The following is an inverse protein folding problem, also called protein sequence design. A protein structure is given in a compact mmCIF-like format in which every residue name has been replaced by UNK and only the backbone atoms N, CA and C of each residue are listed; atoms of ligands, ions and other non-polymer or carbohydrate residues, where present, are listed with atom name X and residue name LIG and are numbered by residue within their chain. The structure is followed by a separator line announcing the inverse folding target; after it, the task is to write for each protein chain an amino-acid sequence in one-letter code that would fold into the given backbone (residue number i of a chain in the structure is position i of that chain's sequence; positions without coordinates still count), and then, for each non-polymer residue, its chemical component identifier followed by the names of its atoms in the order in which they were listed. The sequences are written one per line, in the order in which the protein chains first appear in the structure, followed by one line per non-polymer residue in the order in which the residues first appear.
data_IF_948437000598
#
_entry.id   IF_948437000598
#
_cell.length_a   1.000
_cell.length_b   1.000
_cell.length_c   1.000
_cell.angle_alpha   90.00
_cell.angle_beta   90.00
_cell.angle_gamma   90.00
#
_symmetry.space_group_name_H-M   'P 1'
#
loop_
_entity.id
_entity.type
_entity.pdbx_description
1 polymer ?
2 polymer ?
3 water ?
#
loop_
_entity_poly.entity_id
_entity_poly.type
_entity_poly.pdbx_seq_one_letter_code
_entity_poly.pdbx_strand_id
2 'polydeoxyribonucleotide/polyribonucleotide hybrid' '(DA)(DU)(DA)(DC)(DA)(DU)(DA)' ?
#
# COMPACT_ATOMS: atom_id res chain seq x y z
N UNK A 2 7.11 21.26 -1.87
CA UNK A 2 5.94 20.80 -1.12
C UNK A 2 4.98 21.96 -0.80
N UNK A 3 4.31 21.88 0.35
CA UNK A 3 3.40 22.93 0.80
C UNK A 3 3.25 22.93 2.33
N UNK A 4 2.49 23.89 2.84
CA UNK A 4 2.26 24.00 4.28
C UNK A 4 0.93 23.35 4.68
N UNK A 5 0.21 22.78 3.71
CA UNK A 5 -1.11 22.22 3.96
C UNK A 5 -1.08 21.04 4.92
N UNK A 6 -2.05 21.01 5.82
CA UNK A 6 -2.25 19.88 6.71
C UNK A 6 -3.71 19.45 6.66
N UNK A 7 -3.95 18.13 6.64
CA UNK A 7 -5.32 17.58 6.61
C UNK A 7 -6.04 17.75 7.94
N UNK A 8 -7.34 18.01 7.87
CA UNK A 8 -8.17 18.12 9.06
C UNK A 8 -9.33 17.14 8.97
N UNK A 9 -9.96 16.84 10.10
CA UNK A 9 -11.09 15.92 10.11
C UNK A 9 -12.21 16.41 9.20
N UNK A 10 -12.73 15.51 8.38
CA UNK A 10 -13.83 15.83 7.49
C UNK A 10 -13.38 16.45 6.18
N UNK A 11 -12.08 16.45 5.95
CA UNK A 11 -11.54 17.02 4.72
C UNK A 11 -11.65 16.03 3.57
N UNK A 12 -11.24 16.48 2.40
CA UNK A 12 -11.19 15.62 1.22
C UNK A 12 -9.88 15.85 0.49
N UNK A 13 -9.08 14.79 0.40
CA UNK A 13 -7.73 14.89 -0.15
C UNK A 13 -7.53 14.04 -1.38
N UNK A 14 -6.54 14.41 -2.19
CA UNK A 14 -6.19 13.63 -3.36
C UNK A 14 -4.90 12.86 -3.08
N UNK A 15 -5.00 11.53 -3.02
CA UNK A 15 -3.84 10.73 -2.64
C UNK A 15 -3.72 9.43 -3.45
N UNK A 16 -2.49 8.93 -3.55
CA UNK A 16 -2.21 7.68 -4.24
C UNK A 16 -2.01 6.55 -3.24
N UNK A 17 -2.86 5.54 -3.29
CA UNK A 17 -2.82 4.43 -2.34
C UNK A 17 -1.97 3.27 -2.80
N UNK A 18 -1.48 3.36 -4.04
CA UNK A 18 -0.51 2.39 -4.55
C UNK A 18 0.78 2.51 -3.75
N UNK A 19 1.49 1.39 -3.58
CA UNK A 19 1.18 0.06 -4.11
C UNK A 19 0.07 -0.64 -3.33
N UNK A 20 -0.54 -1.64 -3.93
CA UNK A 20 -1.64 -2.37 -3.31
C UNK A 20 -1.61 -3.87 -3.64
N UNK A 21 -1.90 -4.70 -2.66
CA UNK A 21 -1.89 -6.16 -2.89
C UNK A 21 -3.06 -6.59 -3.77
N UNK A 22 -4.28 -6.28 -3.35
CA UNK A 22 -5.45 -6.44 -4.22
C UNK A 22 -6.74 -6.13 -3.51
N UNK A 23 -7.76 -5.78 -4.27
CA UNK A 23 -9.07 -5.46 -3.70
C UNK A 23 -8.93 -4.41 -2.61
N UNK A 24 -7.85 -3.64 -2.68
CA UNK A 24 -7.60 -2.54 -1.78
C UNK A 24 -7.58 -1.31 -2.67
N UNK A 25 -8.48 -0.36 -2.45
CA UNK A 25 -8.63 0.73 -3.40
C UNK A 25 -7.27 1.36 -3.68
N UNK A 26 -6.95 1.45 -4.96
CA UNK A 26 -5.59 1.77 -5.41
C UNK A 26 -5.56 2.96 -6.36
N UNK A 27 -4.36 3.33 -6.79
CA UNK A 27 -4.18 4.45 -7.70
C UNK A 27 -4.48 5.78 -7.04
N UNK A 28 -4.44 6.86 -7.82
CA UNK A 28 -4.78 8.18 -7.31
C UNK A 28 -6.30 8.31 -7.14
N UNK A 29 -6.73 8.95 -6.06
CA UNK A 29 -8.15 9.10 -5.81
C UNK A 29 -8.43 9.96 -4.57
N UNK A 30 -9.69 10.41 -4.43
CA UNK A 30 -10.14 11.17 -3.26
C UNK A 30 -10.20 10.28 -2.01
N UNK A 31 -9.95 10.89 -0.85
CA UNK A 31 -10.04 10.21 0.43
C UNK A 31 -10.62 11.19 1.45
N UNK A 32 -11.55 10.70 2.27
CA UNK A 32 -12.12 11.49 3.36
C UNK A 32 -11.31 11.30 4.64
N UNK A 33 -10.80 12.42 5.16
CA UNK A 33 -9.96 12.41 6.36
C UNK A 33 -10.78 12.27 7.65
N UNK A 34 -10.44 11.25 8.44
CA UNK A 34 -11.10 10.99 9.71
C UNK A 34 -10.31 11.57 10.87
N UNK A 35 -9.07 11.12 11.01
CA UNK A 35 -8.19 11.57 12.09
C UNK A 35 -8.16 13.09 12.17
N UNK A 36 -8.08 13.62 13.41
CA UNK A 36 -8.10 15.04 13.77
C UNK A 36 -6.86 15.78 13.30
N UNK A 37 -6.93 17.11 13.28
CA UNK A 37 -5.83 17.93 12.79
C UNK A 37 -4.53 17.71 13.55
N UNK A 38 -4.61 17.54 14.86
CA UNK A 38 -3.41 17.45 15.69
C UNK A 38 -2.67 16.10 15.56
N UNK A 39 -3.44 15.02 15.44
CA UNK A 39 -2.85 13.72 15.18
C UNK A 39 -2.19 13.72 13.81
N UNK A 40 -2.92 14.21 12.81
CA UNK A 40 -2.40 14.33 11.45
C UNK A 40 -1.11 15.11 11.44
N UNK A 41 -1.14 16.29 12.02
CA UNK A 41 0.03 17.16 12.10
C UNK A 41 1.21 16.49 12.80
N UNK A 42 1.05 16.20 14.09
CA UNK A 42 2.13 15.61 14.87
C UNK A 42 2.65 14.31 14.27
N UNK A 43 1.81 13.29 14.27
CA UNK A 43 2.22 11.96 13.82
C UNK A 43 2.64 11.94 12.36
N UNK A 44 2.08 12.85 11.57
CA UNK A 44 2.36 12.89 10.15
C UNK A 44 1.62 11.79 9.42
N UNK A 45 0.72 11.12 10.14
CA UNK A 45 -0.11 10.07 9.57
C UNK A 45 -1.55 10.51 9.57
N UNK A 46 -2.43 9.70 8.99
CA UNK A 46 -3.86 9.99 9.01
C UNK A 46 -4.73 8.77 8.74
N UNK A 47 -6.00 8.88 9.14
CA UNK A 47 -7.00 7.84 8.92
C UNK A 47 -8.01 8.38 7.92
N UNK A 48 -8.24 7.64 6.84
CA UNK A 48 -9.10 8.13 5.77
C UNK A 48 -9.81 7.02 4.98
N UNK A 49 -10.95 7.37 4.40
CA UNK A 49 -11.69 6.43 3.55
C UNK A 49 -11.60 6.81 2.07
N UNK A 50 -11.13 5.87 1.23
CA UNK A 50 -10.97 6.12 -0.20
C UNK A 50 -12.31 6.32 -0.91
N UNK A 51 -12.31 7.11 -1.97
CA UNK A 51 -13.54 7.40 -2.70
C UNK A 51 -13.51 6.83 -4.11
N UNK A 52 -14.69 6.50 -4.65
CA UNK A 52 -14.79 5.93 -5.98
C UNK A 52 -16.03 6.44 -6.72
N UNK A 53 -15.96 6.43 -8.05
CA UNK A 53 -17.08 6.87 -8.87
C UNK A 53 -17.96 5.70 -9.31
N UNK A 54 -17.56 4.50 -8.90
CA UNK A 54 -18.31 3.29 -9.23
C UNK A 54 -19.15 2.84 -8.04
N UNK A 55 -20.46 3.00 -8.16
CA UNK A 55 -21.37 2.61 -7.08
C UNK A 55 -21.94 1.23 -7.36
N UNK A 56 -21.50 0.23 -6.59
CA UNK A 56 -21.95 -1.14 -6.77
C UNK A 56 -23.03 -1.54 -5.78
N UNK A 57 -23.38 -0.62 -4.88
CA UNK A 57 -24.43 -0.86 -3.90
C UNK A 57 -23.99 -1.69 -2.71
N UNK A 58 -22.70 -1.67 -2.40
CA UNK A 58 -22.19 -2.39 -1.25
C UNK A 58 -22.65 -1.71 0.04
N UNK A 59 -22.76 -2.48 1.14
CA UNK A 59 -23.34 -1.99 2.40
C UNK A 59 -22.59 -0.79 2.98
N UNK A 60 -21.27 -0.83 2.97
CA UNK A 60 -20.45 0.19 3.63
C UNK A 60 -20.15 1.38 2.72
N UNK A 61 -20.74 1.38 1.53
CA UNK A 61 -20.63 2.51 0.62
C UNK A 61 -21.44 3.69 1.14
N UNK A 62 -20.81 4.86 1.23
CA UNK A 62 -21.50 6.09 1.61
C UNK A 62 -21.43 7.12 0.49
N UNK A 63 -22.58 7.61 0.05
CA UNK A 63 -22.64 8.57 -1.06
C UNK A 63 -22.21 9.98 -0.67
N UNK A 64 -21.29 10.55 -1.45
CA UNK A 64 -20.81 11.90 -1.23
C UNK A 64 -21.36 12.87 -2.28
N UNK A 65 -22.06 13.90 -1.81
CA UNK A 65 -22.59 14.92 -2.70
C UNK A 65 -21.69 16.16 -2.68
N UNK A 66 -22.05 17.16 -3.48
CA UNK A 66 -21.29 18.39 -3.54
C UNK A 66 -19.85 18.18 -3.96
N UNK A 67 -19.66 17.40 -5.02
CA UNK A 67 -18.32 17.15 -5.54
C UNK A 67 -18.28 17.32 -7.06
N UNK A 68 -17.10 17.16 -7.65
CA UNK A 68 -16.96 17.36 -9.08
C UNK A 68 -17.48 16.16 -9.89
N UNK A 69 -17.31 14.97 -9.33
CA UNK A 69 -17.92 13.76 -9.88
C UNK A 69 -18.65 12.99 -8.80
N UNK A 70 -19.93 12.75 -9.00
CA UNK A 70 -20.72 11.96 -8.04
C UNK A 70 -20.13 10.58 -7.87
N UNK A 71 -19.96 10.16 -6.63
CA UNK A 71 -19.34 8.88 -6.34
C UNK A 71 -19.56 8.45 -4.89
N UNK A 72 -18.81 7.44 -4.47
CA UNK A 72 -19.00 6.88 -3.13
C UNK A 72 -17.67 6.72 -2.39
N UNK A 73 -17.72 6.93 -1.08
CA UNK A 73 -16.58 6.68 -0.20
C UNK A 73 -16.79 5.33 0.48
N UNK A 74 -15.71 4.61 0.72
CA UNK A 74 -15.82 3.27 1.29
C UNK A 74 -15.50 3.28 2.78
N UNK A 75 -16.53 3.04 3.59
CA UNK A 75 -16.44 3.18 5.04
C UNK A 75 -15.68 2.04 5.71
N UNK A 76 -15.66 0.87 5.07
CA UNK A 76 -15.00 -0.31 5.63
C UNK A 76 -13.58 -0.45 5.10
N UNK A 77 -13.21 0.51 4.26
CA UNK A 77 -11.94 0.51 3.53
C UNK A 77 -10.84 1.20 4.32
N UNK A 78 -11.08 1.46 5.60
CA UNK A 78 -10.29 2.44 6.36
C UNK A 78 -8.80 2.30 6.10
N UNK A 79 -8.15 3.44 5.90
CA UNK A 79 -6.77 3.50 5.48
C UNK A 79 -5.93 4.36 6.44
N UNK A 80 -4.86 3.78 6.98
CA UNK A 80 -3.85 4.55 7.70
C UNK A 80 -2.71 4.86 6.74
N UNK A 81 -2.37 6.13 6.60
CA UNK A 81 -1.33 6.52 5.64
C UNK A 81 -0.41 7.61 6.16
N UNK A 82 0.77 7.72 5.55
CA UNK A 82 1.60 8.88 5.79
C UNK A 82 1.27 9.84 4.67
N UNK A 83 0.56 10.92 5.00
CA UNK A 83 0.06 11.84 4.00
C UNK A 83 1.15 12.81 3.57
N UNK A 84 2.00 13.18 4.50
CA UNK A 84 3.09 14.12 4.24
C UNK A 84 4.12 13.47 3.32
N UNK A 85 4.27 12.15 3.47
CA UNK A 85 5.19 11.37 2.64
C UNK A 85 4.58 11.08 1.27
N UNK A 86 3.30 10.71 1.25
CA UNK A 86 2.61 10.39 -0.01
C UNK A 86 2.14 11.66 -0.72
N UNK A 87 2.36 12.80 -0.09
CA UNK A 87 2.01 14.08 -0.69
C UNK A 87 0.51 14.29 -0.86
N UNK A 88 -0.23 14.16 0.24
CA UNK A 88 -1.67 14.43 0.19
C UNK A 88 -1.92 15.89 -0.16
N UNK A 89 -2.98 16.13 -0.92
CA UNK A 89 -3.36 17.47 -1.35
C UNK A 89 -4.83 17.70 -1.10
N UNK A 90 -5.18 18.80 -0.45
CA UNK A 90 -6.59 19.08 -0.16
C UNK A 90 -7.39 19.17 -1.45
N UNK A 91 -8.39 18.30 -1.57
CA UNK A 91 -9.32 18.34 -2.70
C UNK A 91 -10.62 19.08 -2.39
N UNK A 92 -10.88 19.35 -1.11
CA UNK A 92 -12.12 20.00 -0.74
C UNK A 92 -12.64 19.61 0.63
N UNK A 93 -13.95 19.79 0.81
CA UNK A 93 -14.60 19.46 2.07
C UNK A 93 -15.81 18.55 1.86
N UNK A 94 -16.19 17.81 2.89
CA UNK A 94 -17.39 16.97 2.85
C UNK A 94 -18.36 17.39 3.96
N UNK A 95 -19.66 17.21 3.71
CA UNK A 95 -20.69 17.58 4.68
C UNK A 95 -20.55 16.75 5.96
N UNK A 96 -20.81 17.38 7.11
CA UNK A 96 -20.69 16.73 8.42
C UNK A 96 -21.51 15.45 8.52
N UNK A 97 -22.65 15.39 7.84
CA UNK A 97 -23.54 14.24 7.93
C UNK A 97 -22.91 12.99 7.31
N UNK A 98 -22.22 13.19 6.19
CA UNK A 98 -21.57 12.12 5.47
C UNK A 98 -20.36 11.59 6.24
N UNK A 99 -19.55 12.50 6.76
CA UNK A 99 -18.44 12.13 7.63
C UNK A 99 -19.00 11.33 8.80
N UNK A 100 -20.12 11.79 9.33
CA UNK A 100 -20.78 11.15 10.46
C UNK A 100 -21.28 9.74 10.11
N UNK A 101 -21.69 9.54 8.87
CA UNK A 101 -22.18 8.23 8.44
C UNK A 101 -21.02 7.28 8.23
N UNK A 102 -19.92 7.80 7.70
CA UNK A 102 -18.67 7.03 7.61
C UNK A 102 -18.27 6.55 8.99
N UNK A 103 -17.98 7.50 9.87
CA UNK A 103 -17.59 7.18 11.25
C UNK A 103 -18.59 6.21 11.88
N UNK A 104 -19.87 6.41 11.59
CA UNK A 104 -20.92 5.57 12.14
C UNK A 104 -20.82 4.13 11.64
N UNK A 105 -20.42 3.98 10.38
CA UNK A 105 -20.27 2.66 9.78
C UNK A 105 -19.00 1.96 10.22
N UNK A 106 -17.99 2.74 10.56
CA UNK A 106 -16.73 2.15 11.02
C UNK A 106 -16.89 1.51 12.41
N UNK A 107 -17.76 2.08 13.24
CA UNK A 107 -18.01 1.50 14.56
C UNK A 107 -18.94 0.30 14.46
N UNK A 108 -19.68 0.24 13.36
CA UNK A 108 -20.54 -0.90 13.07
C UNK A 108 -19.73 -2.06 12.51
N UNK A 109 -18.70 -1.75 11.73
CA UNK A 109 -17.85 -2.80 11.18
C UNK A 109 -16.99 -3.36 12.29
N UNK A 110 -16.13 -2.55 12.88
CA UNK A 110 -15.55 -3.03 14.11
C UNK A 110 -16.23 -2.32 15.27
N UNK A 111 -17.38 -2.85 15.66
CA UNK A 111 -17.91 -2.70 16.99
C UNK A 111 -18.19 -4.06 17.62
N UNK A 112 -18.25 -5.08 16.76
CA UNK A 112 -19.03 -6.28 17.05
C UNK A 112 -18.68 -6.98 18.37
N UNK B 4 -9.67 -24.16 4.78
CA UNK B 4 -9.02 -22.86 4.66
C UNK B 4 -9.42 -21.92 5.80
N UNK B 5 -8.43 -21.29 6.42
CA UNK B 5 -8.64 -20.41 7.57
C UNK B 5 -9.10 -19.00 7.19
N UNK B 6 -10.00 -18.44 7.98
CA UNK B 6 -10.44 -17.05 7.82
C UNK B 6 -10.24 -16.28 9.12
N UNK B 7 -9.77 -15.02 9.03
CA UNK B 7 -9.53 -14.20 10.22
C UNK B 7 -10.81 -13.85 10.94
N UNK B 8 -10.81 -13.97 12.28
CA UNK B 8 -11.99 -13.65 13.06
C UNK B 8 -11.69 -12.53 14.04
N UNK B 9 -12.73 -11.88 14.55
CA UNK B 9 -12.57 -10.78 15.48
C UNK B 9 -11.73 -11.22 16.68
N UNK B 10 -10.68 -10.45 16.97
CA UNK B 10 -9.81 -10.74 18.10
C UNK B 10 -8.58 -11.55 17.74
N UNK B 11 -8.64 -12.22 16.59
CA UNK B 11 -7.51 -13.03 16.13
C UNK B 11 -6.25 -12.20 15.90
N UNK B 12 -5.11 -12.77 16.25
CA UNK B 12 -3.80 -12.19 15.98
C UNK B 12 -3.15 -12.97 14.85
N UNK B 13 -2.87 -12.29 13.75
CA UNK B 13 -2.41 -12.97 12.55
C UNK B 13 -1.04 -12.50 12.09
N UNK B 14 -0.39 -13.33 11.28
CA UNK B 14 0.90 -12.97 10.68
C UNK B 14 0.68 -12.56 9.23
N UNK B 15 1.11 -11.35 8.88
CA UNK B 15 0.87 -10.81 7.54
C UNK B 15 2.02 -9.90 7.10
N UNK B 16 2.29 -9.89 5.80
CA UNK B 16 3.31 -9.00 5.25
C UNK B 16 2.64 -7.71 4.77
N UNK B 17 2.95 -6.61 5.43
CA UNK B 17 2.30 -5.33 5.14
C UNK B 17 2.92 -4.62 3.93
N UNK B 18 4.09 -5.08 3.51
CA UNK B 18 4.76 -4.51 2.35
C UNK B 18 3.89 -4.65 1.09
N UNK B 19 4.10 -3.74 0.11
CA UNK B 19 5.00 -2.60 0.26
C UNK B 19 4.33 -1.47 1.06
N UNK B 20 5.12 -0.69 1.79
CA UNK B 20 4.60 0.42 2.59
C UNK B 20 5.51 1.64 2.55
N UNK B 21 4.91 2.82 2.46
CA UNK B 21 5.67 4.07 2.37
C UNK B 21 5.51 4.92 3.62
N UNK B 22 6.55 5.65 3.99
CA UNK B 22 6.48 6.58 5.09
C UNK B 22 6.62 5.98 6.47
N UNK B 23 5.89 6.55 7.43
CA UNK B 23 5.96 6.12 8.82
C UNK B 23 5.06 4.92 9.06
N UNK B 24 4.37 4.48 8.01
CA UNK B 24 3.48 3.33 8.09
C UNK B 24 4.28 2.07 8.39
N UNK B 25 3.71 1.19 9.19
CA UNK B 25 4.36 -0.07 9.54
C UNK B 25 4.59 -0.95 8.31
N UNK B 26 5.80 -1.43 8.15
CA UNK B 26 6.16 -2.26 6.99
C UNK B 26 6.63 -3.65 7.43
N UNK B 27 6.95 -4.48 6.45
CA UNK B 27 7.48 -5.81 6.71
C UNK B 27 6.51 -6.75 7.37
N UNK B 28 6.97 -7.96 7.66
CA UNK B 28 6.16 -8.97 8.34
C UNK B 28 6.00 -8.61 9.82
N UNK B 29 4.82 -8.89 10.35
CA UNK B 29 4.52 -8.61 11.75
C UNK B 29 3.10 -9.06 12.07
N UNK B 30 2.79 -9.24 13.36
CA UNK B 30 1.44 -9.64 13.77
C UNK B 30 0.45 -8.52 13.50
N UNK B 31 -0.79 -8.70 13.94
CA UNK B 31 -1.82 -7.68 13.80
C UNK B 31 -3.10 -8.16 14.46
N UNK B 32 -4.00 -7.22 14.77
CA UNK B 32 -5.24 -7.57 15.45
C UNK B 32 -6.42 -7.30 14.53
N UNK B 33 -7.24 -8.33 14.32
CA UNK B 33 -8.40 -8.21 13.45
C UNK B 33 -9.57 -7.64 14.26
N UNK B 34 -10.02 -6.45 13.87
CA UNK B 34 -11.13 -5.82 14.57
C UNK B 34 -12.42 -6.09 13.81
N UNK B 35 -12.30 -6.72 12.65
CA UNK B 35 -13.45 -7.03 11.82
C UNK B 35 -14.01 -8.41 12.20
N UNK B 36 -15.31 -8.60 11.96
CA UNK B 36 -15.97 -9.89 12.26
C UNK B 36 -15.44 -11.00 11.36
N UNK B 37 -15.94 -12.22 11.59
CA UNK B 37 -15.59 -13.36 10.75
C UNK B 37 -16.27 -13.29 9.40
N UNK B 38 -17.57 -12.98 9.41
CA UNK B 38 -18.36 -13.05 8.18
C UNK B 38 -17.91 -12.04 7.13
N UNK B 39 -17.64 -10.82 7.57
CA UNK B 39 -17.14 -9.79 6.67
C UNK B 39 -15.81 -10.22 6.03
N UNK B 40 -14.86 -10.61 6.88
CA UNK B 40 -13.56 -11.07 6.42
C UNK B 40 -13.68 -12.22 5.43
N UNK B 41 -14.67 -13.08 5.67
CA UNK B 41 -14.90 -14.24 4.82
C UNK B 41 -15.51 -13.85 3.47
N UNK B 42 -16.38 -12.84 3.49
CA UNK B 42 -17.03 -12.36 2.27
C UNK B 42 -16.08 -11.56 1.40
N UNK B 43 -15.67 -10.40 1.90
CA UNK B 43 -14.82 -9.49 1.12
C UNK B 43 -13.42 -10.01 0.90
N UNK B 44 -12.96 -10.91 1.78
CA UNK B 44 -11.57 -11.35 1.73
C UNK B 44 -10.69 -10.20 2.20
N UNK B 45 -11.32 -9.23 2.83
CA UNK B 45 -10.65 -8.06 3.39
C UNK B 45 -10.72 -8.14 4.90
N UNK B 46 -10.17 -7.13 5.57
CA UNK B 46 -10.32 -7.01 7.02
C UNK B 46 -9.62 -5.78 7.57
N UNK B 47 -10.03 -5.37 8.77
CA UNK B 47 -9.41 -4.22 9.44
C UNK B 47 -8.54 -4.71 10.58
N UNK B 48 -7.25 -4.39 10.52
CA UNK B 48 -6.32 -4.86 11.54
C UNK B 48 -5.40 -3.75 12.02
N UNK B 49 -4.93 -3.88 13.26
CA UNK B 49 -3.91 -2.99 13.77
C UNK B 49 -2.58 -3.72 13.78
N UNK B 50 -1.58 -3.18 13.06
CA UNK B 50 -0.27 -3.82 12.99
C UNK B 50 0.45 -3.73 14.34
N UNK B 51 1.07 -4.83 14.77
CA UNK B 51 1.76 -4.81 16.04
C UNK B 51 3.23 -4.45 15.83
N UNK B 52 3.96 -4.29 16.93
CA UNK B 52 5.38 -3.98 16.87
C UNK B 52 6.08 -4.40 18.16
N UNK B 53 7.37 -4.68 18.07
CA UNK B 53 8.15 -5.09 19.25
C UNK B 53 8.75 -3.87 19.96
N UNK B 54 8.68 -2.72 19.29
CA UNK B 54 9.27 -1.50 19.79
C UNK B 54 8.20 -0.55 20.32
N UNK B 55 8.19 -0.36 21.63
CA UNK B 55 7.24 0.56 22.26
C UNK B 55 7.93 1.88 22.56
N UNK B 56 7.48 2.94 21.91
CA UNK B 56 8.05 4.27 22.14
C UNK B 56 7.30 5.00 23.24
N UNK B 57 6.28 4.33 23.78
CA UNK B 57 5.41 4.96 24.77
C UNK B 57 4.41 5.89 24.13
N UNK B 58 4.23 5.76 22.82
CA UNK B 58 3.26 6.57 22.09
C UNK B 58 1.86 6.44 22.69
N UNK B 59 1.07 7.52 22.63
CA UNK B 59 -0.27 7.59 23.23
C UNK B 59 -1.20 6.45 22.80
N UNK B 60 -1.11 6.04 21.53
CA UNK B 60 -2.03 5.04 20.99
C UNK B 60 -1.53 3.61 21.06
N UNK B 61 -0.40 3.40 21.72
CA UNK B 61 0.13 2.05 21.89
C UNK B 61 -0.70 1.24 22.88
N UNK B 62 -1.09 0.04 22.47
CA UNK B 62 -1.78 -0.89 23.37
C UNK B 62 -0.93 -2.13 23.59
N UNK B 63 -0.54 -2.36 24.84
CA UNK B 63 0.35 -3.48 25.16
C UNK B 63 -0.33 -4.83 25.00
N UNK B 64 0.31 -5.70 24.21
CA UNK B 64 -0.16 -7.07 24.03
C UNK B 64 0.58 -8.01 24.96
N UNK B 65 -0.15 -8.67 25.86
CA UNK B 65 0.45 -9.61 26.81
C UNK B 65 0.06 -11.04 26.50
N UNK B 66 1.02 -11.96 26.65
CA UNK B 66 0.75 -13.37 26.47
C UNK B 66 1.27 -13.98 25.17
N UNK B 67 1.93 -13.17 24.35
CA UNK B 67 2.48 -13.70 23.10
C UNK B 67 3.93 -14.13 23.23
N UNK B 68 4.47 -14.67 22.13
CA UNK B 68 5.82 -15.21 22.11
C UNK B 68 6.87 -14.12 22.38
N UNK B 69 6.57 -12.91 21.92
CA UNK B 69 7.42 -11.77 22.18
C UNK B 69 6.53 -10.71 22.80
N UNK B 70 7.11 -9.76 23.53
CA UNK B 70 6.28 -8.71 24.12
C UNK B 70 6.39 -7.47 23.25
N UNK B 71 5.34 -7.22 22.48
CA UNK B 71 5.26 -6.07 21.61
C UNK B 71 4.20 -5.09 22.05
N UNK B 72 3.79 -4.24 21.12
CA UNK B 72 2.64 -3.36 21.32
C UNK B 72 1.87 -3.22 20.01
N UNK B 73 0.55 -3.32 20.08
CA UNK B 73 -0.29 -3.11 18.91
C UNK B 73 -0.55 -1.61 18.76
N UNK B 74 -0.54 -1.13 17.52
CA UNK B 74 -0.74 0.28 17.26
C UNK B 74 -2.18 0.53 16.81
N UNK B 75 -2.97 1.14 17.68
CA UNK B 75 -4.38 1.39 17.40
C UNK B 75 -4.56 2.62 16.52
N UNK B 76 -3.53 3.46 16.46
CA UNK B 76 -3.57 4.68 15.65
C UNK B 76 -3.56 4.35 14.16
N UNK B 77 -2.98 3.20 13.83
CA UNK B 77 -2.97 2.73 12.45
C UNK B 77 -3.96 1.58 12.30
N UNK B 78 -5.09 1.86 11.65
CA UNK B 78 -6.07 0.83 11.38
C UNK B 78 -6.11 0.59 9.89
N UNK B 79 -5.63 -0.57 9.46
CA UNK B 79 -5.46 -0.82 8.04
C UNK B 79 -6.44 -1.86 7.50
N UNK B 80 -7.14 -1.50 6.44
CA UNK B 80 -8.00 -2.46 5.77
C UNK B 80 -7.17 -3.11 4.66
N UNK B 81 -6.87 -4.39 4.86
CA UNK B 81 -6.02 -5.12 3.94
C UNK B 81 -6.71 -6.37 3.43
N UNK B 82 -6.16 -6.92 2.35
CA UNK B 82 -6.60 -8.21 1.87
C UNK B 82 -5.71 -9.26 2.51
N UNK B 83 -6.30 -10.00 3.44
CA UNK B 83 -5.57 -11.00 4.20
C UNK B 83 -5.41 -12.26 3.36
N UNK B 84 -6.43 -12.56 2.55
CA UNK B 84 -6.41 -13.72 1.68
C UNK B 84 -5.31 -13.59 0.62
N UNK B 85 -5.21 -12.40 0.04
CA UNK B 85 -4.22 -12.12 -0.99
C UNK B 85 -2.80 -12.17 -0.45
N UNK B 86 -2.61 -11.60 0.74
CA UNK B 86 -1.29 -11.56 1.38
C UNK B 86 -0.98 -12.86 2.11
N UNK B 87 -1.98 -13.75 2.17
CA UNK B 87 -1.81 -15.02 2.84
C UNK B 87 -1.62 -14.84 4.34
N UNK B 88 -2.47 -14.03 4.96
CA UNK B 88 -2.42 -13.78 6.39
C UNK B 88 -2.61 -15.09 7.16
N UNK B 89 -1.68 -15.38 8.06
CA UNK B 89 -1.73 -16.62 8.81
C UNK B 89 -2.01 -16.35 10.29
N UNK B 90 -2.76 -17.24 10.94
CA UNK B 90 -3.16 -17.03 12.32
C UNK B 90 -1.98 -17.28 13.26
N UNK B 91 -1.60 -16.26 14.03
CA UNK B 91 -0.57 -16.39 15.05
C UNK B 91 -1.08 -16.64 16.47
N UNK B 92 -2.39 -16.48 16.68
CA UNK B 92 -2.93 -16.55 18.02
C UNK B 92 -4.18 -15.71 18.22
N UNK B 93 -4.43 -15.31 19.47
CA UNK B 93 -5.55 -14.44 19.79
C UNK B 93 -5.14 -13.40 20.82
N UNK B 94 -5.75 -12.22 20.77
CA UNK B 94 -5.52 -11.21 21.78
C UNK B 94 -6.63 -11.28 22.82
N UNK B 95 -6.27 -11.05 24.08
CA UNK B 95 -7.26 -11.05 25.15
C UNK B 95 -8.36 -10.03 24.84
N UNK B 96 -9.59 -10.34 25.25
CA UNK B 96 -10.76 -9.50 24.95
C UNK B 96 -10.55 -8.05 25.36
N UNK B 97 -9.99 -7.82 26.54
CA UNK B 97 -9.78 -6.46 27.04
C UNK B 97 -8.78 -5.68 26.19
N UNK B 98 -7.89 -6.40 25.53
CA UNK B 98 -6.91 -5.75 24.66
C UNK B 98 -7.58 -5.25 23.40
N UNK B 99 -8.32 -6.14 22.74
CA UNK B 99 -9.10 -5.76 21.57
C UNK B 99 -10.06 -4.64 21.94
N UNK B 100 -10.58 -4.67 23.15
CA UNK B 100 -11.52 -3.66 23.62
C UNK B 100 -10.87 -2.30 23.82
N UNK B 101 -9.70 -2.29 24.46
CA UNK B 101 -8.94 -1.05 24.64
C UNK B 101 -8.59 -0.48 23.27
N UNK B 102 -8.19 -1.36 22.35
CA UNK B 102 -7.87 -0.94 21.00
C UNK B 102 -9.06 -0.27 20.34
N UNK B 103 -10.21 -0.95 20.37
CA UNK B 103 -11.46 -0.39 19.86
C UNK B 103 -11.69 1.00 20.44
N UNK B 104 -11.51 1.12 21.75
CA UNK B 104 -11.73 2.38 22.46
C UNK B 104 -10.84 3.49 21.91
N UNK B 105 -9.54 3.25 21.90
CA UNK B 105 -8.59 4.24 21.42
C UNK B 105 -8.89 4.65 19.98
N UNK B 106 -9.08 3.66 19.10
CA UNK B 106 -9.39 3.94 17.71
C UNK B 106 -10.61 4.84 17.61
N UNK B 107 -11.69 4.44 18.28
CA UNK B 107 -12.95 5.17 18.27
C UNK B 107 -12.83 6.56 18.90
N UNK B 108 -11.80 6.76 19.72
CA UNK B 108 -11.50 8.07 20.28
C UNK B 108 -10.81 8.93 19.24
N UNK B 109 -9.94 8.30 18.45
CA UNK B 109 -9.27 8.97 17.34
C UNK B 109 -10.30 9.32 16.27
N UNK B 110 -11.50 8.78 16.43
CA UNK B 110 -12.58 8.97 15.47
C UNK B 110 -13.89 9.18 16.24
N UNK B 111 -15.02 9.16 15.54
CA UNK B 111 -16.31 9.22 16.20
C UNK B 111 -16.89 10.61 16.31
N UNK C 3 15.59 -0.23 6.93
CA UNK C 3 14.58 0.54 6.25
C UNK C 3 14.06 -0.20 5.01
N UNK C 4 13.29 0.52 4.19
CA UNK C 4 12.65 -0.08 3.03
C UNK C 4 13.65 -0.23 1.88
N UNK C 5 13.18 -0.79 0.76
CA UNK C 5 14.03 -1.12 -0.37
C UNK C 5 13.93 -0.12 -1.51
N UNK C 6 15.05 0.52 -1.84
CA UNK C 6 15.14 1.40 -3.00
C UNK C 6 16.09 0.80 -4.05
N UNK C 7 15.57 0.53 -5.26
CA UNK C 7 16.36 -0.06 -6.35
C UNK C 7 17.65 0.69 -6.65
N UNK C 8 18.75 -0.03 -6.88
CA UNK C 8 20.00 0.57 -7.30
C UNK C 8 20.32 0.07 -8.71
N UNK C 9 20.99 0.91 -9.50
CA UNK C 9 21.29 0.55 -10.88
C UNK C 9 21.95 -0.82 -10.94
N UNK C 10 21.48 -1.66 -11.85
CA UNK C 10 21.99 -3.00 -11.98
C UNK C 10 21.05 -4.02 -11.34
N UNK C 11 20.17 -3.53 -10.47
CA UNK C 11 19.22 -4.40 -9.81
C UNK C 11 18.23 -5.04 -10.79
N UNK C 12 17.83 -6.27 -10.49
CA UNK C 12 16.80 -6.97 -11.24
C UNK C 12 15.58 -7.01 -10.34
N UNK C 13 14.50 -6.36 -10.76
CA UNK C 13 13.33 -6.22 -9.91
C UNK C 13 12.10 -6.93 -10.47
N UNK C 14 11.19 -7.31 -9.57
CA UNK C 14 9.92 -7.86 -9.98
C UNK C 14 8.85 -6.78 -9.93
N UNK C 15 8.29 -6.44 -11.08
CA UNK C 15 7.31 -5.37 -11.16
C UNK C 15 6.21 -5.73 -12.17
N UNK C 16 5.05 -5.08 -12.02
CA UNK C 16 3.92 -5.29 -12.91
C UNK C 16 3.75 -4.07 -13.82
N UNK C 17 3.99 -4.25 -15.11
CA UNK C 17 3.96 -3.14 -16.06
C UNK C 17 2.56 -2.78 -16.57
N UNK C 18 1.56 -3.55 -16.16
CA UNK C 18 0.18 -3.29 -16.57
C UNK C 18 -0.46 -2.22 -15.71
N UNK C 19 -1.51 -1.57 -16.23
CA UNK C 19 -2.09 -1.81 -17.56
C UNK C 19 -1.14 -1.36 -18.67
N UNK C 20 -1.20 -2.02 -19.82
CA UNK C 20 -0.31 -1.68 -20.93
C UNK C 20 -1.00 -1.76 -22.28
N UNK C 21 -0.43 -1.11 -23.28
CA UNK C 21 -0.98 -1.14 -24.64
C UNK C 21 0.07 -1.54 -25.67
N UNK C 22 -0.39 -2.01 -26.82
CA UNK C 22 0.49 -2.42 -27.90
C UNK C 22 1.42 -3.56 -27.52
N UNK C 23 2.63 -3.52 -28.06
CA UNK C 23 3.62 -4.56 -27.85
C UNK C 23 4.46 -4.31 -26.61
N UNK C 24 4.16 -3.22 -25.91
CA UNK C 24 4.85 -2.89 -24.67
C UNK C 24 4.69 -4.06 -23.70
N UNK C 25 5.79 -4.51 -23.11
CA UNK C 25 5.76 -5.68 -22.25
C UNK C 25 4.72 -5.57 -21.14
N UNK C 26 3.89 -6.59 -21.00
CA UNK C 26 2.80 -6.57 -20.03
C UNK C 26 3.05 -7.45 -18.81
N UNK C 27 2.09 -7.43 -17.89
CA UNK C 27 2.08 -8.31 -16.73
C UNK C 27 3.24 -8.10 -15.78
N UNK C 28 3.33 -8.97 -14.78
CA UNK C 28 4.48 -9.00 -13.89
C UNK C 28 5.65 -9.64 -14.62
N UNK C 29 6.85 -9.13 -14.39
CA UNK C 29 8.04 -9.68 -15.03
C UNK C 29 9.29 -8.98 -14.54
N UNK C 30 10.45 -9.65 -14.64
CA UNK C 30 11.71 -9.06 -14.20
C UNK C 30 12.10 -7.86 -15.08
N UNK C 31 12.64 -6.83 -14.45
CA UNK C 31 13.07 -5.63 -15.15
C UNK C 31 14.43 -5.18 -14.62
N UNK C 32 15.29 -4.74 -15.53
CA UNK C 32 16.63 -4.30 -15.17
C UNK C 32 16.63 -2.80 -14.89
N UNK C 33 17.24 -2.42 -13.76
CA UNK C 33 17.22 -1.03 -13.30
C UNK C 33 18.46 -0.28 -13.79
N UNK C 34 18.23 0.71 -14.67
CA UNK C 34 19.32 1.49 -15.25
C UNK C 34 19.62 2.78 -14.49
N UNK C 35 18.73 3.16 -13.57
CA UNK C 35 18.80 4.44 -12.88
C UNK C 35 19.61 4.39 -11.58
N UNK C 36 20.22 5.51 -11.20
CA UNK C 36 20.97 5.66 -9.94
C UNK C 36 20.08 5.52 -8.72
N UNK C 37 20.62 4.95 -7.65
CA UNK C 37 19.89 4.76 -6.40
C UNK C 37 19.24 6.07 -5.91
N UNK C 38 19.99 7.17 -5.97
CA UNK C 38 19.51 8.46 -5.53
C UNK C 38 18.22 8.86 -6.25
N UNK C 39 18.29 8.91 -7.58
CA UNK C 39 17.14 9.26 -8.40
C UNK C 39 15.94 8.39 -8.05
N UNK C 40 16.14 7.08 -8.09
CA UNK C 40 15.10 6.12 -7.77
C UNK C 40 14.46 6.36 -6.41
N UNK C 41 15.29 6.73 -5.43
CA UNK C 41 14.79 6.95 -4.07
C UNK C 41 13.99 8.24 -3.97
N UNK C 42 14.66 9.36 -4.20
CA UNK C 42 14.02 10.67 -4.09
C UNK C 42 12.75 10.80 -4.95
N UNK C 43 12.81 10.29 -6.19
CA UNK C 43 11.69 10.46 -7.11
C UNK C 43 10.68 9.32 -7.06
N UNK C 44 11.04 8.23 -6.39
CA UNK C 44 10.18 7.07 -6.35
C UNK C 44 9.93 6.52 -7.74
N UNK C 45 10.72 7.00 -8.70
CA UNK C 45 10.64 6.58 -10.09
C UNK C 45 11.96 5.97 -10.53
N UNK C 46 11.91 5.09 -11.53
CA UNK C 46 13.12 4.48 -12.07
C UNK C 46 12.98 4.09 -13.54
N UNK C 47 14.09 4.18 -14.27
CA UNK C 47 14.16 3.68 -15.63
C UNK C 47 14.46 2.19 -15.59
N UNK C 48 13.77 1.42 -16.41
CA UNK C 48 14.01 -0.02 -16.42
C UNK C 48 13.70 -0.66 -17.77
N UNK C 49 14.38 -1.77 -18.04
CA UNK C 49 14.13 -2.54 -19.24
C UNK C 49 13.52 -3.88 -18.87
N UNK C 50 12.27 -4.11 -19.28
CA UNK C 50 11.57 -5.36 -18.97
C UNK C 50 12.26 -6.57 -19.59
N UNK C 51 12.19 -7.71 -18.91
CA UNK C 51 12.81 -8.93 -19.40
C UNK C 51 11.75 -9.95 -19.79
N UNK C 52 12.04 -10.74 -20.82
CA UNK C 52 11.11 -11.77 -21.27
C UNK C 52 11.78 -13.12 -21.31
N UNK C 53 11.02 -14.16 -21.63
CA UNK C 53 11.55 -15.52 -21.66
C UNK C 53 11.60 -16.08 -23.09
N UNK C 54 10.44 -16.22 -23.72
CA UNK C 54 10.39 -16.61 -25.13
C UNK C 54 11.17 -15.57 -25.91
N UNK C 55 12.16 -16.03 -26.67
CA UNK C 55 13.11 -15.13 -27.31
C UNK C 55 13.06 -15.18 -28.83
N UNK C 56 12.91 -14.01 -29.44
CA UNK C 56 12.84 -13.88 -30.89
C UNK C 56 14.21 -13.68 -31.52
N UNK C 57 15.22 -13.43 -30.69
CA UNK C 57 16.55 -13.12 -31.18
C UNK C 57 16.62 -11.70 -31.72
N UNK C 58 15.64 -10.90 -31.33
CA UNK C 58 15.54 -9.49 -31.73
C UNK C 58 16.82 -8.71 -31.41
N UNK C 59 17.19 -7.78 -32.30
CA UNK C 59 18.42 -6.99 -32.22
C UNK C 59 18.69 -6.37 -30.84
N UNK C 60 17.66 -5.88 -30.17
CA UNK C 60 17.85 -5.18 -28.91
C UNK C 60 17.79 -6.11 -27.69
N UNK C 61 17.67 -7.41 -27.95
CA UNK C 61 17.70 -8.41 -26.90
C UNK C 61 19.06 -8.49 -26.23
N UNK C 62 19.07 -8.69 -24.93
CA UNK C 62 20.31 -8.93 -24.20
C UNK C 62 20.14 -10.12 -23.26
N UNK C 63 20.89 -11.18 -23.50
CA UNK C 63 20.78 -12.39 -22.71
C UNK C 63 21.23 -12.14 -21.28
N UNK C 64 20.42 -12.56 -20.31
CA UNK C 64 20.79 -12.44 -18.91
C UNK C 64 21.27 -13.79 -18.40
N UNK C 65 22.59 -13.89 -18.19
CA UNK C 65 23.22 -15.15 -17.85
C UNK C 65 23.19 -15.45 -16.35
N UNK C 66 23.10 -16.74 -16.01
CA UNK C 66 23.17 -17.17 -14.62
C UNK C 66 21.98 -16.69 -13.81
N UNK C 67 20.85 -16.52 -14.50
CA UNK C 67 19.67 -15.97 -13.87
C UNK C 67 18.75 -17.06 -13.34
N UNK C 68 17.63 -16.65 -12.75
CA UNK C 68 16.66 -17.58 -12.20
C UNK C 68 16.19 -18.55 -13.27
N UNK C 69 15.95 -18.02 -14.47
CA UNK C 69 15.52 -18.82 -15.61
C UNK C 69 16.06 -18.21 -16.90
N UNK C 70 16.28 -19.03 -17.91
CA UNK C 70 16.73 -18.53 -19.20
C UNK C 70 15.79 -17.44 -19.68
N UNK C 71 16.35 -16.28 -20.00
CA UNK C 71 15.55 -15.15 -20.43
C UNK C 71 16.36 -14.06 -21.10
N UNK C 72 15.66 -13.07 -21.65
CA UNK C 72 16.32 -11.98 -22.34
C UNK C 72 15.70 -10.64 -21.95
N UNK C 73 16.54 -9.62 -21.85
CA UNK C 73 16.09 -8.26 -21.61
C UNK C 73 15.80 -7.58 -22.94
N UNK C 74 14.75 -6.76 -22.97
CA UNK C 74 14.44 -6.00 -24.16
C UNK C 74 14.93 -4.57 -23.99
N UNK C 75 15.99 -4.22 -24.69
CA UNK C 75 16.64 -2.93 -24.49
C UNK C 75 15.90 -1.79 -25.20
N UNK C 76 15.37 -2.06 -26.39
CA UNK C 76 14.68 -1.03 -27.15
C UNK C 76 13.45 -0.55 -26.39
N UNK C 77 12.94 -1.41 -25.53
CA UNK C 77 11.84 -1.03 -24.66
C UNK C 77 12.41 -0.57 -23.33
N UNK C 78 12.31 0.74 -23.09
CA UNK C 78 12.85 1.35 -21.88
C UNK C 78 11.75 2.20 -21.26
N UNK C 79 11.42 1.92 -20.00
CA UNK C 79 10.28 2.57 -19.39
C UNK C 79 10.66 3.24 -18.08
N UNK C 80 10.35 4.53 -18.00
CA UNK C 80 10.40 5.22 -16.73
C UNK C 80 9.09 4.88 -16.05
N UNK C 81 9.17 4.19 -14.91
CA UNK C 81 7.98 3.76 -14.21
C UNK C 81 8.10 4.17 -12.76
N UNK C 82 6.98 4.17 -12.05
CA UNK C 82 7.01 4.43 -10.63
C UNK C 82 7.14 3.07 -9.96
N UNK C 83 8.32 2.81 -9.41
CA UNK C 83 8.63 1.49 -8.87
C UNK C 83 8.03 1.32 -7.48
N UNK C 84 7.89 2.43 -6.75
CA UNK C 84 7.30 2.39 -5.43
C UNK C 84 5.78 2.27 -5.51
N UNK C 85 5.21 2.84 -6.57
CA UNK C 85 3.77 2.80 -6.79
C UNK C 85 3.33 1.42 -7.25
N UNK C 86 4.11 0.82 -8.13
CA UNK C 86 3.83 -0.50 -8.66
C UNK C 86 4.33 -1.58 -7.70
N UNK C 87 4.92 -1.13 -6.59
CA UNK C 87 5.41 -2.02 -5.56
C UNK C 87 6.54 -2.92 -6.02
N UNK C 88 7.40 -2.40 -6.88
CA UNK C 88 8.53 -3.18 -7.40
C UNK C 88 9.34 -3.80 -6.27
N UNK C 89 9.66 -5.09 -6.42
CA UNK C 89 10.46 -5.80 -5.41
C UNK C 89 11.74 -6.39 -6.04
N UNK C 90 12.71 -6.75 -5.21
CA UNK C 90 14.03 -7.14 -5.69
C UNK C 90 14.12 -8.61 -6.09
N UNK C 91 14.39 -8.84 -7.37
CA UNK C 91 14.58 -10.19 -7.90
C UNK C 91 16.02 -10.69 -7.74
N UNK C 92 16.98 -9.80 -7.93
CA UNK C 92 18.38 -10.18 -7.96
C UNK C 92 19.25 -9.06 -8.52
N UNK C 93 20.39 -9.42 -9.09
CA UNK C 93 21.25 -8.45 -9.78
C UNK C 93 21.90 -9.03 -11.04
N UNK C 94 21.83 -8.26 -12.13
CA UNK C 94 22.44 -8.67 -13.40
C UNK C 94 23.94 -8.38 -13.43
N UNK C 95 24.66 -9.14 -14.26
CA UNK C 95 26.09 -8.92 -14.45
C UNK C 95 26.37 -7.56 -15.09
N UNK C 96 27.44 -6.90 -14.65
CA UNK C 96 27.82 -5.57 -15.16
C UNK C 96 28.03 -5.57 -16.67
N UNK C 97 28.55 -6.67 -17.21
CA UNK C 97 28.73 -6.76 -18.65
C UNK C 97 27.37 -6.54 -19.31
N UNK C 98 26.36 -7.20 -18.75
CA UNK C 98 25.00 -7.11 -19.26
C UNK C 98 24.43 -5.70 -19.16
N UNK C 99 24.67 -5.05 -18.03
CA UNK C 99 24.20 -3.69 -17.83
C UNK C 99 24.80 -2.76 -18.87
N UNK C 100 26.12 -2.87 -19.06
CA UNK C 100 26.82 -2.07 -20.05
C UNK C 100 26.25 -2.33 -21.44
N UNK C 101 25.95 -3.59 -21.73
CA UNK C 101 25.36 -3.93 -23.03
C UNK C 101 24.02 -3.24 -23.21
N UNK C 102 23.20 -3.27 -22.16
CA UNK C 102 21.93 -2.55 -22.14
C UNK C 102 22.15 -1.09 -22.51
N UNK C 103 22.91 -0.39 -21.67
CA UNK C 103 23.16 1.03 -21.89
C UNK C 103 23.65 1.34 -23.31
N UNK C 104 24.59 0.53 -23.80
CA UNK C 104 25.12 0.71 -25.15
C UNK C 104 24.02 0.58 -26.19
N UNK C 105 23.25 -0.50 -26.08
CA UNK C 105 22.13 -0.74 -26.99
C UNK C 105 21.11 0.39 -26.94
N UNK C 106 21.05 1.08 -25.79
CA UNK C 106 20.16 2.22 -25.65
C UNK C 106 20.72 3.46 -26.34
N UNK C 107 22.02 3.70 -26.15
CA UNK C 107 22.67 4.87 -26.70
C UNK C 107 22.80 4.78 -28.21
N UNK C 108 22.75 3.56 -28.73
CA UNK C 108 22.75 3.34 -30.17
C UNK C 108 21.38 3.65 -30.76
N UNK C 109 20.34 3.31 -30.00
CA UNK C 109 18.96 3.55 -30.43
C UNK C 109 18.63 5.04 -30.47
N UNK C 110 18.86 5.73 -29.35
CA UNK C 110 18.61 7.17 -29.26
C UNK C 110 19.92 7.94 -29.39
N UNK C 111 20.08 8.62 -30.53
CA UNK C 111 21.26 9.39 -30.83
C UNK C 111 21.48 9.38 -32.34
N UNK C 112 22.57 10.01 -32.79
CA UNK C 112 22.98 10.00 -34.20
C UNK C 112 23.76 11.28 -34.50
#
# INVERSE_FOLDING_TARGET
MVSRYVPDMGDLIWVDFDPTKGSEQAGHRPAVVLSPFMYNNKTGMCLCVPCTTQSKGYPFEVVLSGQERDGVALADQVKSIAWRARGATKKGTVAPEELQLIKAKINVLIGHHHHHH
MVSRYVPDMGDLIWVDFDPTKGSEQAGHRPAVVLSPFMYNNKTGMCLCVPCTTQSKGYPFEVVLSGQERDGVALADQVKSIAWRARGATKKGTVAPEELQLIKAKINVLIGHHHHHH
MVSRYVPDMGDLIWVDFDPTKGSEQAGHRPAVVLSPFMYNNKTGMCLCVPCTTQSKGYPFEVVLSGQERDGVALADQVKSIAWRARGATKKGTVAPEELQLIKAKINVLIGHHHHHH
#
